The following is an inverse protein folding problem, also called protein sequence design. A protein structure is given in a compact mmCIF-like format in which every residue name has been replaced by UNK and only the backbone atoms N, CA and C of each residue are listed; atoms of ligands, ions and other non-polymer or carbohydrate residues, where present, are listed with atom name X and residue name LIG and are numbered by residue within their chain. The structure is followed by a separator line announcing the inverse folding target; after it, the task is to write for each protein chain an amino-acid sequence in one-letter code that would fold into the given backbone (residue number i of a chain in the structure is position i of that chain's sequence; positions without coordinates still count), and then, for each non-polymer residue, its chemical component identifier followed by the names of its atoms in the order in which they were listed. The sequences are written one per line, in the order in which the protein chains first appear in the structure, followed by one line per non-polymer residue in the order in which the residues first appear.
data_IF_673735223670
#
_entry.id   IF_673735223670
#
_cell.length_a   1.000
_cell.length_b   1.000
_cell.length_c   1.000
_cell.angle_alpha   90.00
_cell.angle_beta   90.00
_cell.angle_gamma   90.00
#
_symmetry.space_group_name_H-M   'P 1'
#
loop_
_entity.id
_entity.type
_entity.pdbx_description
1 polymer ?
#
# COMPACT_ATOMS: atom_id res chain seq x y z
N UNK A 1 -35.49 38.87 -50.77
CA UNK A 1 -35.39 37.19 -49.37
C UNK A 1 -34.18 36.92 -49.92
N UNK A 2 -32.81 37.51 -49.28
CA UNK A 2 -31.88 36.36 -50.00
C UNK A 2 -31.73 35.13 -49.27
N UNK A 3 -31.58 34.03 -49.56
CA UNK A 3 -31.40 32.68 -48.60
C UNK A 3 -30.06 32.48 -49.10
N UNK A 4 -29.03 31.98 -47.56
CA UNK A 4 -27.60 32.06 -47.72
C UNK A 4 -27.43 30.70 -47.58
N UNK A 5 -26.10 30.43 -48.21
CA UNK A 5 -25.96 29.20 -47.44
C UNK A 5 -24.50 28.77 -48.19
N UNK A 6 -23.65 29.33 -47.67
CA UNK A 6 -22.24 28.70 -47.51
C UNK A 6 -21.90 26.98 -47.27
N UNK A 7 -21.53 26.42 -47.80
CA UNK A 7 -20.99 24.87 -47.46
C UNK A 7 -19.41 25.12 -47.38
N UNK A 8 -19.07 25.42 -46.15
CA UNK A 8 -17.32 24.44 -45.78
C UNK A 8 -17.39 23.46 -45.08
N UNK A 9 -16.60 22.38 -45.34
CA UNK A 9 -16.34 20.91 -44.59
C UNK A 9 -15.31 21.30 -44.35
N UNK A 10 -15.19 21.53 -42.72
CA UNK A 10 -14.08 21.33 -42.11
C UNK A 10 -13.75 19.32 -42.01
N UNK A 11 -12.64 18.93 -42.51
CA UNK A 11 -12.81 17.61 -41.98
C UNK A 11 -11.59 17.91 -40.43
N UNK A 12 -12.16 17.38 -39.04
CA UNK A 12 -11.71 17.16 -37.64
C UNK A 12 -10.95 15.98 -38.11
N UNK A 13 -9.60 15.73 -38.16
CA UNK A 13 -8.74 14.75 -38.04
C UNK A 13 -8.46 14.42 -36.82
N UNK A 14 -9.12 12.98 -36.30
CA UNK A 14 -9.05 12.73 -34.74
C UNK A 14 -7.99 11.75 -34.76
N UNK A 15 -6.39 12.52 -33.89
CA UNK A 15 -5.25 12.36 -33.93
C UNK A 15 -5.72 11.54 -32.36
N UNK A 16 -5.46 10.30 -32.57
CA UNK A 16 -5.67 9.26 -31.36
C UNK A 16 -3.91 9.66 -30.41
N UNK A 17 -4.01 10.25 -29.36
CA UNK A 17 -2.96 10.33 -28.61
C UNK A 17 -2.85 8.85 -27.83
N UNK A 18 -2.09 8.10 -27.86
CA UNK A 18 -1.53 6.77 -27.24
C UNK A 18 -1.26 7.56 -26.00
N UNK A 19 -1.64 7.75 -24.99
CA UNK A 19 -1.31 7.85 -23.44
C UNK A 19 -0.34 6.63 -23.48
N UNK A 20 1.01 6.88 -23.24
CA UNK A 20 1.64 5.87 -22.83
C UNK A 20 1.92 6.49 -21.29
N UNK A 21 1.24 5.78 -20.34
CA UNK A 21 1.71 5.56 -19.36
C UNK A 21 2.44 5.18 -18.87
N UNK A 22 3.50 6.95 -18.25
CA UNK A 22 4.38 6.87 -17.99
C UNK A 22 4.44 5.96 -16.42
N UNK A 23 5.05 4.96 -16.39
CA UNK A 23 5.28 4.01 -14.96
C UNK A 23 6.37 4.84 -14.07
N UNK A 24 6.02 5.83 -13.43
CA UNK A 24 6.83 6.71 -12.99
C UNK A 24 7.44 5.53 -11.63
N UNK A 25 8.21 4.71 -11.79
CA UNK A 25 8.77 3.57 -10.76
C UNK A 25 9.01 4.31 -10.01
N UNK A 26 8.88 4.52 -8.64
CA UNK A 26 9.50 4.98 -7.33
C UNK A 26 10.89 4.01 -7.50
N UNK A 27 11.94 5.86 -6.63
CA UNK A 27 13.47 5.47 -6.81
C UNK A 27 13.61 4.33 -6.02
N UNK A 28 14.77 3.17 -6.58
CA UNK A 28 15.43 2.37 -5.63
C UNK A 28 14.66 1.42 -6.52
N UNK A 29 13.90 1.13 -7.36
CA UNK A 29 12.55 0.00 -8.16
C UNK A 29 11.80 -0.22 -7.42
N UNK A 30 11.50 0.11 -6.28
CA UNK A 30 10.35 -0.38 -5.52
C UNK A 30 8.64 -0.11 -5.92
N UNK A 31 8.16 -1.09 -5.89
CA UNK A 31 6.68 -1.40 -6.51
C UNK A 31 5.83 -0.15 -5.10
N UNK A 32 5.39 0.78 -5.50
CA UNK A 32 4.24 1.75 -4.71
C UNK A 32 3.34 2.59 -5.72
N UNK A 33 2.16 1.74 -5.94
CA UNK A 33 0.80 2.16 -6.30
C UNK A 33 -0.11 2.33 -5.55
N UNK A 34 -0.75 3.74 -5.55
CA UNK A 34 -1.64 3.96 -4.65
C UNK A 34 -2.91 2.76 -4.47
N UNK A 35 -3.40 2.16 -5.40
CA UNK A 35 -4.01 0.82 -5.48
C UNK A 35 -4.32 -0.39 -6.17
N UNK A 36 -4.15 -1.50 -5.32
CA UNK A 36 -4.10 -2.56 -6.16
C UNK A 36 -4.73 -4.13 -5.43
N UNK A 37 -4.42 -5.05 -5.75
CA UNK A 37 -4.69 -6.03 -4.66
C UNK A 37 -3.87 -6.59 -4.07
N UNK A 38 -3.96 -7.22 -2.72
CA UNK A 38 -3.28 -7.70 -1.63
C UNK A 38 -3.33 -8.76 -1.05
N UNK A 39 -2.67 -9.36 0.23
CA UNK A 39 -2.74 -10.78 0.68
C UNK A 39 -2.70 -10.01 2.29
N UNK A 40 -3.75 -10.48 2.96
CA UNK A 40 -3.25 -9.61 4.24
C UNK A 40 -3.03 -10.82 5.77
N UNK A 41 -2.09 -10.92 6.31
CA UNK A 41 -2.64 -11.37 7.78
C UNK A 41 -2.51 -10.27 8.68
N UNK A 42 -1.75 -11.33 10.11
CA UNK A 42 -1.38 -10.29 11.21
C UNK A 42 -0.46 -10.36 12.35
N UNK A 43 0.11 -9.96 12.88
CA UNK A 43 0.80 -10.47 13.85
C UNK A 43 1.16 -9.34 14.99
N UNK A 44 1.80 -9.03 15.84
CA UNK A 44 1.74 -8.76 17.01
C UNK A 44 3.32 -7.93 17.42
N UNK A 45 3.45 -7.07 18.34
CA UNK A 45 4.59 -7.02 18.91
C UNK A 45 4.85 -5.46 17.89
N UNK A 46 3.84 -4.53 17.66
CA UNK A 46 4.09 -3.33 16.59
C UNK A 46 4.56 -2.25 17.48
N UNK A 47 5.19 -2.48 18.49
CA UNK A 47 5.20 -1.05 19.34
C UNK A 47 6.68 -0.47 18.96
N UNK A 48 7.86 -1.35 18.51
CA UNK A 48 8.86 -0.76 17.98
C UNK A 48 9.02 -0.93 16.47
N UNK A 49 7.89 -0.21 15.38
CA UNK A 49 8.62 -0.40 14.00
C UNK A 49 9.44 -0.09 13.19
N UNK A 50 9.97 -0.62 12.11
CA UNK A 50 10.70 0.14 11.14
C UNK A 50 10.72 1.56 10.68
N UNK A 51 9.48 2.27 10.58
CA UNK A 51 9.18 3.37 10.67
C UNK A 51 9.98 4.25 11.38
N UNK A 52 10.07 3.78 12.74
CA UNK A 52 10.91 4.27 14.11
C UNK A 52 9.78 5.07 14.97
N UNK A 53 8.54 4.89 14.69
CA UNK A 53 7.25 5.47 15.32
C UNK A 53 6.26 4.59 15.33
N UNK A 54 5.60 4.13 16.27
CA UNK A 54 4.52 3.24 16.48
C UNK A 54 3.27 4.41 16.28
N UNK A 55 1.98 3.61 16.45
CA UNK A 55 0.76 4.67 16.24
C UNK A 55 -0.81 4.38 17.15
N UNK A 56 -1.14 4.57 17.57
CA UNK A 56 -2.45 4.13 18.30
C UNK A 56 -3.49 3.40 17.88
N UNK A 57 -4.09 4.11 16.18
CA UNK A 57 -4.72 3.36 15.60
C UNK A 57 -4.21 2.32 14.94
N UNK A 58 -5.33 1.64 14.00
CA UNK A 58 -4.99 0.55 13.14
C UNK A 58 -3.24 0.58 12.29
N UNK A 59 -2.63 -0.16 12.60
CA UNK A 59 -1.03 -0.34 12.07
C UNK A 59 -0.90 -1.36 11.13
N UNK A 60 -0.52 -1.50 10.36
CA UNK A 60 0.50 -2.34 9.18
C UNK A 60 1.68 -2.72 9.10
N UNK A 61 1.83 -3.23 8.96
CA UNK A 61 3.81 -3.34 7.85
C UNK A 61 3.44 -4.37 6.78
N UNK A 62 3.94 -3.24 5.86
CA UNK A 62 3.81 -3.92 4.41
C UNK A 62 5.16 -4.59 4.03
N UNK A 63 4.92 -5.23 2.43
CA UNK A 63 6.08 -6.18 1.96
C UNK A 63 7.11 -5.29 1.61
N UNK A 64 8.50 -5.92 1.97
CA UNK A 64 9.81 -4.60 1.75
C UNK A 64 9.80 -4.27 0.19
N UNK A 65 8.70 -4.87 -0.81
CA UNK A 65 9.01 -4.15 -2.04
C UNK A 65 8.23 -3.16 -2.22
N UNK A 66 7.21 -3.03 -1.19
CA UNK A 66 6.13 -1.68 -1.21
C UNK A 66 6.79 -0.72 -0.10
N UNK A 67 7.30 -1.37 1.01
CA UNK A 67 7.96 -0.15 2.17
C UNK A 67 8.76 0.66 1.45
N UNK A 68 9.62 0.31 0.68
CA UNK A 68 10.93 1.17 0.40
C UNK A 68 12.11 0.95 1.12
N UNK A 69 12.50 0.34 1.73
CA UNK A 69 13.42 0.02 2.63
C UNK A 69 13.68 -0.93 3.03
N UNK A 70 15.18 -1.87 3.86
CA UNK A 70 15.33 -2.97 4.01
C UNK A 70 15.70 -3.17 5.37
N UNK A 71 15.52 -4.30 6.11
CA UNK A 71 15.91 -4.63 7.37
C UNK A 71 17.21 -3.55 7.80
N UNK A 72 17.24 -2.42 8.83
CA UNK A 72 17.87 -1.43 9.77
C UNK A 72 18.50 -0.02 8.78
N UNK A 73 17.66 0.14 7.69
CA UNK A 73 18.09 1.07 6.60
C UNK A 73 16.93 1.72 7.00
N UNK A 74 16.20 2.11 8.31
CA UNK A 74 14.92 2.18 8.10
C UNK A 74 14.05 2.95 7.75
N UNK A 75 13.30 4.59 7.82
CA UNK A 75 11.88 3.93 6.93
C UNK A 75 11.68 4.34 5.46
N UNK A 76 11.23 3.69 5.05
CA UNK A 76 10.90 3.50 3.71
C UNK A 76 9.48 4.72 2.73
N UNK A 77 9.24 4.57 2.29
CA UNK A 77 8.30 6.21 1.73
C UNK A 77 6.86 5.22 1.92
N UNK A 78 6.47 4.28 2.05
CA UNK A 78 5.43 3.84 2.41
C UNK A 78 4.99 4.61 3.98
N UNK A 79 6.30 4.74 4.75
CA UNK A 79 6.27 5.41 6.32
C UNK A 79 5.04 5.93 6.72
N UNK A 80 4.03 6.01 6.98
CA UNK A 80 2.70 7.42 7.76
C UNK A 80 1.29 7.09 6.86
N UNK A 81 1.72 6.53 5.54
CA UNK A 81 1.12 6.07 4.17
C UNK A 81 -0.08 5.67 4.81
N UNK A 82 -1.06 5.78 4.87
CA UNK A 82 -3.28 5.64 4.83
C UNK A 82 -3.72 4.82 4.23
N UNK A 83 -3.88 3.39 4.37
CA UNK A 83 -4.66 2.58 3.25
C UNK A 83 -6.04 2.18 3.89
N UNK A 84 -7.25 2.44 2.81
CA UNK A 84 -8.32 1.70 3.32
C UNK A 84 -7.86 0.18 2.25
N UNK A 85 -8.60 -1.12 3.43
CA UNK A 85 -8.05 -2.49 2.94
C UNK A 85 -9.18 -2.68 2.79
N UNK A 86 -9.47 -3.94 2.07
CA UNK A 86 -10.84 -4.96 2.09
C UNK A 86 -10.70 -6.16 2.00
N UNK A 87 -11.04 -7.30 2.56
CA UNK A 87 -10.84 -8.46 2.40
C UNK A 87 -11.91 -8.93 1.57
N UNK A 88 -11.25 -9.74 0.75
CA UNK A 88 -12.85 -10.45 -0.21
C UNK A 88 -12.51 -11.69 -0.52
N UNK A 89 -11.43 -12.72 -0.21
CA UNK A 89 -11.44 -13.89 -0.07
C UNK A 89 -10.25 -14.57 0.87
N UNK A 90 -10.74 -16.10 1.59
CA UNK A 90 -9.85 -16.84 2.13
C UNK A 90 -9.42 -17.63 0.98
N UNK A 91 -7.78 -17.68 0.61
CA UNK A 91 -7.49 -18.45 0.26
C UNK A 91 -7.25 -19.82 0.63
N UNK A 92 -7.55 -19.87 1.84
CA UNK A 92 -7.51 -21.63 2.63
C UNK A 92 -8.56 -21.83 2.63
N UNK A 93 -9.88 -21.65 2.79
CA UNK A 93 -10.88 -21.50 2.76
C UNK A 93 -12.21 -20.86 1.68
N UNK A 94 -11.95 -21.37 0.21
CA UNK A 94 -12.16 -20.56 -1.04
C UNK A 94 -13.49 -20.75 -0.97
N UNK A 95 -14.45 -21.44 -0.31
CA UNK A 95 -15.67 -21.64 -0.21
C UNK A 95 -16.53 -20.61 0.62
N UNK A 96 -15.86 -19.81 1.39
CA UNK A 96 -16.19 -19.13 2.62
C UNK A 96 -16.54 -17.84 1.74
N UNK A 97 -17.43 -17.18 1.59
CA UNK A 97 -18.49 -15.96 1.61
C UNK A 97 -18.42 -14.83 2.12
N UNK A 98 -17.95 -15.11 3.29
CA UNK A 98 -17.80 -13.82 4.08
C UNK A 98 -18.40 -13.66 5.32
N UNK A 99 -18.46 -12.47 6.61
CA UNK A 99 -18.47 -11.63 6.19
C UNK A 99 -16.89 -10.84 6.25
N UNK A 100 -16.83 -10.20 4.84
CA UNK A 100 -15.78 -9.07 4.84
C UNK A 100 -15.48 -7.76 5.76
N UNK A 101 -14.75 -7.38 5.72
CA UNK A 101 -14.60 -6.32 6.83
C UNK A 101 -13.48 -4.98 5.66
N UNK A 102 -13.69 -3.82 5.89
CA UNK A 102 -12.75 -2.61 5.35
C UNK A 102 -12.61 -1.96 6.60
N UNK A 103 -11.04 -1.96 6.87
CA UNK A 103 -10.44 -0.84 8.05
C UNK A 103 -9.53 0.27 7.31
N UNK A 104 -9.44 0.76 7.44
CA UNK A 104 -8.31 1.93 7.46
C UNK A 104 -6.85 1.80 8.01
N UNK A 105 -5.74 1.64 7.94
CA UNK A 105 -4.30 1.00 8.03
C UNK A 105 -3.48 2.18 8.06
N UNK A 106 -2.80 2.67 8.50
CA UNK A 106 -1.03 3.37 9.02
C UNK A 106 0.14 2.38 8.53
N UNK A 107 0.71 2.80 7.99
CA UNK A 107 1.79 1.82 7.41
C UNK A 107 2.97 2.45 8.10
N UNK A 108 3.38 1.41 9.22
CA UNK A 108 4.59 2.00 10.18
C UNK A 108 5.67 0.59 10.27
N UNK A 109 5.22 0.06 9.17
CA UNK A 109 6.58 -1.07 9.59
C UNK A 109 6.74 -2.14 8.57
N UNK A 110 7.76 -2.70 8.40
CA UNK A 110 8.05 -3.78 7.32
C UNK A 110 8.26 -5.06 7.33
N UNK A 111 7.43 -5.80 5.97
CA UNK A 111 7.41 -7.10 6.44
C UNK A 111 8.21 -7.52 4.94
N UNK A 112 9.26 -8.26 5.79
CA UNK A 112 10.33 -8.37 5.14
C UNK A 112 10.89 -9.85 4.02
N UNK A 113 11.52 -9.81 3.13
CA UNK A 113 10.85 -10.55 2.38
C UNK A 113 11.75 -11.85 2.98
N UNK A 114 13.05 -11.98 3.58
CA UNK A 114 13.29 -12.93 4.16
C UNK A 114 12.51 -13.40 5.57
N UNK A 115 12.38 -15.06 5.85
CA UNK A 115 11.35 -15.10 6.82
C UNK A 115 10.20 -15.28 6.63
N UNK A 116 9.91 -14.14 5.78
CA UNK A 116 7.82 -14.11 5.27
C UNK A 116 7.75 -14.68 3.66
N UNK A 117 8.82 -15.23 2.85
CA UNK A 117 8.76 -15.93 1.61
C UNK A 117 7.16 -15.97 0.92
N UNK A 118 6.14 -16.34 1.73
CA UNK A 118 5.05 -16.50 1.68
C UNK A 118 3.97 -15.40 1.36
N UNK A 119 4.41 -14.47 2.21
CA UNK A 119 3.27 -13.50 1.93
C UNK A 119 3.97 -12.11 1.59
N UNK A 120 5.64 -12.12 1.68
CA UNK A 120 6.05 -10.70 1.55
C UNK A 120 7.27 -11.19 0.62
N UNK A 121 7.13 -12.54 0.09
CA UNK A 121 8.52 -12.63 -0.53
C UNK A 121 8.49 -11.81 -2.15
N UNK A 122 7.46 -11.03 -2.52
CA UNK A 122 7.84 -9.95 -3.45
C UNK A 122 9.26 -9.58 -3.93
N UNK A 123 9.81 -9.79 -4.80
CA UNK A 123 10.66 -8.70 -5.78
C UNK A 123 10.87 -8.09 -7.08
N UNK A 124 11.78 -7.37 -7.49
CA UNK A 124 11.51 -6.76 -8.77
C UNK A 124 11.69 -8.36 -10.09
N UNK A 125 12.06 -9.24 -9.93
CA UNK A 125 12.27 -10.43 -10.69
C UNK A 125 11.12 -10.60 -10.68
N UNK A 126 10.05 -11.21 -9.12
CA UNK A 126 9.21 -11.83 -9.14
C UNK A 126 8.28 -11.09 -7.97
N UNK A 127 7.51 -10.51 -8.71
CA UNK A 127 6.38 -9.42 -7.95
C UNK A 127 5.33 -10.13 -7.36
N UNK A 128 5.29 -11.40 -7.48
CA UNK A 128 4.34 -11.69 -6.66
C UNK A 128 4.20 -12.35 -5.67
N UNK A 129 3.50 -12.53 -4.30
CA UNK A 129 3.45 -13.71 -3.29
C UNK A 129 3.45 -14.91 -4.31
N UNK A 130 3.33 -16.07 -2.84
CA UNK A 130 3.11 -17.63 -3.27
C UNK A 130 0.78 -17.66 -3.43
N UNK A 131 0.35 -16.74 -2.80
CA UNK A 131 -0.90 -16.40 -3.45
C UNK A 131 -0.96 -15.21 -4.38
N UNK A 132 -0.21 -15.18 -5.37
CA UNK A 132 -0.29 -15.08 -6.20
C UNK A 132 -0.88 -12.92 -6.20
N UNK A 133 -0.11 -12.16 -4.89
CA UNK A 133 -0.37 -11.06 -4.35
C UNK A 133 0.96 -10.08 -4.95
N UNK A 134 0.50 -8.58 -5.73
CA UNK A 134 1.82 -7.82 -5.56
C UNK A 134 1.96 -7.42 -4.27
N UNK A 135 1.14 -7.23 -3.46
CA UNK A 135 1.29 -6.39 -2.27
C UNK A 135 1.15 -7.10 -0.75
N UNK A 136 1.04 -6.74 0.07
CA UNK A 136 0.93 -7.43 1.62
C UNK A 136 0.81 -6.74 2.66
N UNK A 137 -0.19 -6.80 3.38
CA UNK A 137 -0.35 -6.07 4.81
C UNK A 137 -0.40 -7.09 5.85
N UNK A 138 1.07 -6.74 6.86
CA UNK A 138 0.29 -7.59 8.25
C UNK A 138 0.17 -6.61 9.12
N UNK A 139 -1.14 -6.85 9.49
CA UNK A 139 -2.17 -6.28 10.14
C UNK A 139 -1.51 -6.17 11.94
N UNK A 140 -1.41 -5.07 12.47
CA UNK A 140 -1.36 -5.39 13.88
C UNK A 140 -2.38 -5.39 14.95
N UNK A 141 -2.12 -6.68 15.77
CA UNK A 141 -2.93 -6.98 16.76
C UNK A 141 -3.35 -6.07 17.70
N UNK A 142 -1.91 -5.43 18.15
CA UNK A 142 -1.73 -4.80 19.50
C UNK A 142 -2.96 -3.17 19.62
N UNK A 143 -3.23 -2.98 18.22
CA UNK A 143 -3.75 -1.37 18.38
C UNK A 143 -5.49 -2.16 17.52
N UNK A 144 -6.03 -3.77 17.57
CA UNK A 144 -7.18 -3.96 16.84
C UNK A 144 -7.16 -3.96 15.58
N UNK A 145 -6.32 -3.46 14.75
CA UNK A 145 -6.49 -3.93 13.24
C UNK A 145 -7.15 -4.86 12.89
N UNK A 146 -6.28 -6.07 13.01
CA UNK A 146 -6.52 -7.43 13.36
C UNK A 146 -7.94 -8.34 13.29
N UNK A 147 -8.23 -7.43 14.66
CA UNK A 147 -10.06 -7.76 14.93
C UNK A 147 -10.40 -7.63 14.41
N UNK A 148 -10.96 -6.23 13.74
CA UNK A 148 -11.63 -5.47 13.29
C UNK A 148 -12.03 -5.95 11.45
N UNK A 149 -10.65 -6.31 10.75
CA UNK A 149 -10.74 -7.25 9.45
C UNK A 149 -11.14 -8.73 9.43
N UNK A 150 -9.91 -9.45 10.46
CA UNK A 150 -10.28 -10.85 10.11
C UNK A 150 -11.92 -11.61 10.86
N UNK A 151 -12.46 -12.25 9.94
CA UNK A 151 -14.01 -12.53 10.49
C UNK A 151 -12.58 -14.28 11.69
N UNK A 152 -13.55 -14.36 12.28
CA UNK A 152 -13.15 -15.49 13.58
C UNK A 152 -12.72 -16.82 13.03
N UNK A 153 -11.59 -17.71 13.11
CA UNK A 153 -11.08 -18.62 12.05
C UNK A 153 -10.76 -18.02 11.00
N UNK A 154 -10.39 -17.22 10.10
CA UNK A 154 -10.04 -16.51 8.92
C UNK A 154 -8.76 -15.64 9.18
N UNK A 155 -7.83 -16.50 9.63
CA UNK A 155 -6.55 -15.34 10.06
C UNK A 155 -5.42 -14.96 8.57
N UNK A 156 -6.13 -15.60 7.51
CA UNK A 156 -5.12 -15.07 6.32
C UNK A 156 -6.04 -14.43 4.96
N UNK A 157 -6.11 -13.82 4.28
CA UNK A 157 -7.22 -13.41 3.50
C UNK A 157 -6.66 -12.82 2.01
N UNK A 158 -7.39 -12.26 1.05
CA UNK A 158 -6.76 -11.76 0.12
C UNK A 158 -8.06 -10.35 -0.15
N UNK A 159 -7.70 -9.42 -1.00
CA UNK A 159 -8.55 -8.79 -1.66
C UNK A 159 -7.92 -7.40 -1.97
N UNK A 160 -8.28 -6.04 -1.94
CA UNK A 160 -7.58 -5.04 -2.65
C UNK A 160 -7.70 -4.18 -1.45
N UNK A 161 -7.06 -2.36 -2.07
CA UNK A 161 -6.22 -1.71 -1.22
C UNK A 161 -6.29 -0.54 -2.36
N UNK A 162 -6.58 0.53 -1.10
CA UNK A 162 -6.63 1.83 -1.74
C UNK A 162 -6.29 2.90 -0.83
N UNK A 163 -4.48 3.71 -1.06
CA UNK A 163 -4.31 4.91 -0.74
C UNK A 163 -5.39 5.82 -0.07
N UNK A 164 -5.69 6.54 1.08
CA UNK A 164 -6.64 7.15 1.19
C UNK A 164 -5.87 8.48 1.81
N UNK A 165 -6.35 9.78 1.95
CA UNK A 165 -6.10 10.50 3.23
C UNK A 165 -6.31 10.28 4.89
N UNK A 166 -5.00 10.38 5.25
CA UNK A 166 -4.78 9.77 7.06
C UNK A 166 -6.22 10.92 7.44
N UNK A 167 -6.77 11.36 7.03
CA UNK A 167 -7.90 11.97 7.65
C UNK A 167 -9.44 10.89 7.90
N UNK A 168 -9.03 9.84 7.52
CA UNK A 168 -9.75 8.38 7.51
C UNK A 168 -9.48 7.71 8.59
N UNK A 169 -8.31 7.98 8.88
CA UNK A 169 -7.78 7.29 9.60
C UNK A 169 -8.08 7.69 11.39
N UNK A 170 -8.37 6.91 12.08
CA UNK A 170 -7.72 6.71 13.33
C UNK A 170 -6.77 6.67 14.36
N UNK A 171 -6.07 7.52 15.10
CA UNK A 171 -5.27 7.20 15.95
C UNK A 171 -4.56 8.54 16.47
N UNK A 172 -2.99 8.27 17.29
CA UNK A 172 -2.15 9.09 17.39
C UNK A 172 -1.17 8.90 16.91
N UNK A 173 0.37 9.43 15.99
CA UNK A 173 1.60 8.68 16.39
C UNK A 173 2.40 8.59 17.77
N UNK A 174 3.09 7.90 18.07
CA UNK A 174 3.79 7.32 18.88
C UNK A 174 5.10 8.52 18.80
N UNK A 175 6.03 8.68 19.76
CA UNK A 175 7.46 9.32 20.03
C UNK A 175 8.09 8.11 18.89
N UNK A 176 9.17 9.32 18.16
CA UNK A 176 10.68 8.80 17.75
C UNK A 176 10.74 8.27 18.52
N UNK A 177 11.48 6.54 17.83
CA UNK A 177 12.41 5.55 18.85
C UNK A 177 13.59 5.74 18.08
N UNK A 178 13.89 6.10 17.29
CA UNK A 178 15.69 6.33 17.11
C UNK A 178 15.77 7.60 15.72
N UNK A 179 16.62 8.41 15.77
CA UNK A 179 17.07 9.68 14.76
C UNK A 179 16.89 8.99 13.48
N UNK A 180 15.77 9.35 12.66
CA UNK A 180 15.64 9.36 11.26
C UNK A 180 14.58 8.11 11.39
N UNK A 181 13.25 8.76 12.64
CA UNK A 181 12.28 7.87 12.21
C UNK A 181 11.23 8.66 11.51
N UNK A 182 10.52 8.02 10.89
CA UNK A 182 9.72 8.92 10.14
C UNK A 182 8.27 8.24 9.49
N UNK A 183 7.41 9.04 10.10
CA UNK A 183 5.62 9.24 9.71
C UNK A 183 5.13 9.64 8.48
N UNK A 184 6.13 11.00 8.37
CA UNK A 184 5.60 11.98 7.03
C UNK A 184 4.78 11.80 5.97
N UNK A 185 4.46 10.29 5.69
CA UNK A 185 3.85 10.28 4.25
C UNK A 185 1.98 10.34 4.65
N UNK A 186 1.85 10.48 6.20
CA UNK A 186 0.60 10.83 6.56
C UNK A 186 -0.07 12.02 5.91
N UNK A 187 0.98 13.23 5.59
CA UNK A 187 0.55 14.34 5.12
C UNK A 187 1.33 14.22 3.44
N UNK A 188 1.42 13.51 2.76
CA UNK A 188 1.47 13.14 1.41
C UNK A 188 0.58 13.04 0.95
N UNK A 189 0.82 13.91 -0.61
CA UNK A 189 -0.29 13.21 -1.80
C UNK A 189 -0.31 11.51 -1.43
N UNK A 190 -1.18 11.27 -2.26
CA UNK A 190 -0.83 9.22 -2.68
C UNK A 190 0.02 9.54 -3.59
N UNK A 191 0.76 7.82 -3.39
CA UNK A 191 1.80 7.47 -4.53
C UNK A 191 0.93 7.92 -6.00
N UNK A 192 1.85 8.14 -7.06
CA UNK A 192 3.24 8.03 -7.02
C UNK A 192 3.77 9.60 -6.14
N UNK A 193 3.84 10.33 -5.28
CA UNK A 193 3.99 11.61 -5.27
C UNK A 193 5.20 10.96 -4.03
N UNK A 194 6.21 11.63 -3.70
CA UNK A 194 7.22 11.22 -2.93
C UNK A 194 7.14 12.70 -1.91
N UNK A 195 6.90 13.67 -2.74
CA UNK A 195 6.42 14.97 -1.66
C UNK A 195 6.11 15.10 -0.32
N UNK A 196 7.21 15.54 0.31
CA UNK A 196 7.02 15.84 2.03
C UNK A 196 7.27 14.50 2.92
N UNK A 197 6.94 13.20 2.16
CA UNK A 197 7.13 12.24 2.63
C UNK A 197 9.05 11.60 2.85
N UNK A 198 8.79 10.34 3.46
CA UNK A 198 9.74 9.62 4.02
C UNK A 198 10.99 9.59 3.40
N UNK A 199 10.56 8.99 1.93
CA UNK A 199 11.83 8.69 0.75
C UNK A 199 11.98 7.17 1.01
N UNK A 200 11.85 6.59 -0.21
CA UNK A 200 12.96 5.21 -0.28
C UNK A 200 14.47 5.39 -0.03
N UNK A 201 15.20 3.91 0.54
CA UNK A 201 15.95 3.33 0.97
C UNK A 201 16.47 2.60 0.18
N UNK A 202 17.77 2.83 -0.34
CA UNK A 202 19.00 1.40 -1.24
C UNK A 202 18.05 0.92 -2.53
N UNK A 203 18.22 0.18 -2.98
CA UNK A 203 17.28 -0.87 -4.40
C UNK A 203 16.43 -1.40 -3.23
N UNK A 204 15.01 -2.17 -4.08
CA UNK A 204 14.57 -3.08 -3.84
C UNK A 204 14.71 -4.24 -4.03
N UNK A 205 14.29 -5.54 -3.28
CA UNK A 205 14.70 -7.07 -3.35
C UNK A 205 14.48 -7.38 -5.01
N UNK A 206 15.57 -8.18 -5.84
CA UNK A 206 15.62 -8.70 -6.29
C UNK A 206 15.47 -9.89 -7.15
#
# INVERSE_FOLDING_TARGET
MLLNISLLSLLAGLTSVNALTLNTRATGGYIQNSSGSASFTMYTGCGAPACGKSASGFTAAMNQLAFGSAPGLGAGDACGRCFAITGTADPFSPNFTGPFHTIVVKVTDLCPVQGNVEWCGQTTSNQNNQHGKPFHFDICQDTGGASAFFPSGHGALTGTFTEVSCSQWSGSDGGSLFNGSCLSGESSPNWPSTSGSCGNKGTAPS
#
